data_IF_966178448063
#
_entry.id   IF_966178448063
#
_cell.length_a   1.000
_cell.length_b   1.000
_cell.length_c   1.000
_cell.angle_alpha   90.00
_cell.angle_beta   90.00
_cell.angle_gamma   90.00
#
_symmetry.space_group_name_H-M   'P 1'
#
loop_
_entity.id
_entity.type
_entity.pdbx_description
1 polymer ?
#
# COMPACT_ATOMS: atom_id res chain seq x y z
N UNK A 1 -4.77 11.51 21.84
CA UNK A 1 -3.88 11.20 20.97
C UNK A 1 -3.38 9.59 20.73
N UNK A 2 -3.48 8.67 19.37
CA UNK A 2 -2.73 7.46 19.54
C UNK A 2 -1.40 7.79 19.78
N UNK A 3 -0.71 7.58 20.91
CA UNK A 3 0.94 7.22 20.30
C UNK A 3 1.14 5.71 20.42
N UNK A 4 2.19 5.81 19.83
CA UNK A 4 3.57 4.88 19.38
C UNK A 4 4.40 4.38 21.32
N UNK A 5 5.26 3.34 21.13
CA UNK A 5 5.80 2.95 21.99
C UNK A 5 7.07 3.74 22.84
N UNK A 6 7.18 4.97 21.73
CA UNK A 6 8.52 5.93 21.77
C UNK A 6 7.84 7.20 22.56
N UNK A 7 6.29 7.46 22.47
CA UNK A 7 5.16 8.51 22.85
C UNK A 7 5.21 9.03 22.08
N UNK A 8 5.45 9.22 20.69
CA UNK A 8 5.10 9.89 19.73
C UNK A 8 3.68 9.73 18.83
N UNK A 9 3.09 10.55 18.08
CA UNK A 9 2.05 9.77 17.32
C UNK A 9 2.34 8.59 16.98
N UNK A 10 1.31 7.99 16.29
CA UNK A 10 1.06 6.11 15.95
C UNK A 10 1.40 6.65 14.05
N UNK A 11 0.04 7.77 13.91
CA UNK A 11 0.82 8.41 12.64
C UNK A 11 1.66 9.78 12.11
N UNK A 12 2.83 9.43 11.87
CA UNK A 12 3.70 10.37 11.53
C UNK A 12 3.64 10.57 10.05
N UNK A 13 4.43 11.58 9.10
CA UNK A 13 4.91 11.37 8.26
C UNK A 13 6.11 10.96 8.40
N UNK A 14 6.19 9.96 6.76
CA UNK A 14 7.60 9.26 7.14
C UNK A 14 7.72 9.96 5.01
N UNK A 15 8.98 9.45 4.03
CA UNK A 15 9.30 9.57 2.80
C UNK A 15 8.57 8.32 2.18
N UNK A 16 8.19 8.31 1.40
CA UNK A 16 8.32 7.31 0.51
C UNK A 16 8.18 7.74 -1.07
N UNK A 17 8.98 6.92 -2.16
CA UNK A 17 8.86 6.52 -3.09
C UNK A 17 8.33 5.22 -3.77
N UNK A 18 7.44 5.36 -4.30
CA UNK A 18 7.34 3.65 -5.30
C UNK A 18 6.71 4.08 -6.22
N UNK A 19 7.22 3.38 -7.24
CA UNK A 19 7.17 3.29 -8.91
C UNK A 19 6.81 1.54 -9.34
N UNK A 20 5.62 1.51 -10.35
CA UNK A 20 4.97 0.87 -10.47
C UNK A 20 6.18 0.05 -11.27
N UNK A 21 6.43 -1.44 -11.50
CA UNK A 21 7.31 -1.89 -11.90
C UNK A 21 6.75 -2.28 -12.76
N UNK A 22 7.18 -2.66 -14.14
CA UNK A 22 6.31 -4.03 -14.78
C UNK A 22 6.94 -5.65 -14.19
N UNK A 23 5.90 -6.51 -14.50
CA UNK A 23 6.17 -7.85 -14.21
C UNK A 23 7.33 -7.89 -15.54
N UNK A 24 8.48 -9.17 -14.64
CA UNK A 24 9.95 -9.40 -15.92
C UNK A 24 9.14 -9.75 -16.62
N UNK A 25 9.58 -9.40 -18.03
CA UNK A 25 8.96 -9.37 -19.51
C UNK A 25 9.11 -8.26 -20.07
N UNK A 26 9.91 -8.34 -21.28
CA UNK A 26 10.31 -7.46 -22.57
C UNK A 26 9.84 -6.15 -22.31
N UNK A 27 10.10 -5.36 -22.40
CA UNK A 27 9.35 -3.70 -22.88
C UNK A 27 8.64 -4.16 -24.80
N UNK A 28 7.19 -4.62 -23.75
CA UNK A 28 5.86 -4.19 -24.74
C UNK A 28 5.25 -2.97 -24.76
N UNK A 29 5.28 -1.80 -25.85
CA UNK A 29 4.70 -1.31 -25.98
C UNK A 29 3.30 -0.66 -25.90
N UNK A 30 2.34 -0.81 -24.53
CA UNK A 30 1.17 -0.85 -24.08
C UNK A 30 1.44 0.09 -23.59
N UNK A 31 0.27 1.56 -23.54
CA UNK A 31 0.18 2.36 -22.67
C UNK A 31 -0.79 2.03 -21.53
N UNK A 32 0.36 2.10 -20.90
CA UNK A 32 0.09 2.38 -19.32
C UNK A 32 0.96 3.45 -18.61
N UNK A 33 0.67 4.81 -18.32
CA UNK A 33 1.37 5.46 -17.72
C UNK A 33 2.00 5.12 -16.73
N UNK A 34 3.15 4.83 -16.31
CA UNK A 34 4.23 4.84 -15.29
C UNK A 34 3.60 5.20 -13.80
N UNK A 35 2.79 4.66 -13.24
CA UNK A 35 2.64 5.17 -11.88
C UNK A 35 3.87 5.36 -10.66
N UNK A 36 4.02 6.30 -10.14
CA UNK A 36 4.84 6.96 -9.22
C UNK A 36 4.05 7.97 -8.32
N UNK A 37 4.58 7.48 -7.12
CA UNK A 37 4.08 8.15 -5.93
C UNK A 37 5.25 8.56 -5.28
N UNK A 38 4.65 9.99 -4.72
CA UNK A 38 6.38 10.54 -4.19
C UNK A 38 6.28 11.14 -3.09
N UNK A 39 6.47 11.59 -2.30
CA UNK A 39 6.31 12.67 -0.57
C UNK A 39 5.72 11.70 0.32
N UNK A 40 5.40 12.63 1.14
CA UNK A 40 5.17 12.05 2.49
C UNK A 40 3.96 11.89 2.61
N UNK A 41 4.31 10.19 3.48
CA UNK A 41 2.81 9.39 4.13
C UNK A 41 2.25 9.39 5.36
N UNK A 42 1.80 9.11 5.37
CA UNK A 42 1.09 8.49 7.12
C UNK A 42 1.21 6.84 6.86
N UNK A 43 0.50 6.11 5.83
CA UNK A 43 0.94 4.55 5.38
C UNK A 43 0.71 4.45 4.58
N UNK A 44 1.19 3.27 3.63
CA UNK A 44 0.77 2.34 2.81
C UNK A 44 0.51 1.31 2.99
N UNK A 45 -0.42 0.35 2.21
CA UNK A 45 -0.86 -1.17 2.43
C UNK A 45 -0.93 -1.77 1.07
N UNK A 46 0.22 -2.65 1.32
CA UNK A 46 0.31 -3.49 -0.10
C UNK A 46 -0.55 -4.89 0.20
N UNK A 47 -0.95 -5.61 -1.23
CA UNK A 47 -1.56 -7.00 -0.49
C UNK A 47 -1.70 -8.01 -1.60
N UNK A 48 -1.54 -8.83 -2.17
CA UNK A 48 -2.16 -10.03 -3.08
C UNK A 48 -3.48 -10.26 -2.74
N UNK A 49 -3.90 -10.11 -1.39
CA UNK A 49 -5.08 -10.78 -0.77
C UNK A 49 -6.84 -9.42 -1.25
N UNK A 50 -7.78 -10.56 -1.85
CA UNK A 50 -8.91 -9.22 -2.07
C UNK A 50 -9.59 -8.52 -0.30
N UNK A 51 -8.68 -8.87 1.17
CA UNK A 51 -9.49 -8.67 1.69
C UNK A 51 -8.04 -8.81 2.97
N UNK A 52 -7.75 -7.83 3.47
CA UNK A 52 -6.93 -8.09 5.21
C UNK A 52 -7.81 -8.90 6.09
N UNK A 53 -7.09 -9.44 7.09
CA UNK A 53 -7.17 -9.98 9.01
C UNK A 53 -8.29 -8.90 8.84
N UNK A 54 -9.70 -9.49 9.63
CA UNK A 54 -11.19 -8.56 10.07
C UNK A 54 -12.04 -8.33 8.50
N UNK A 55 -11.34 -8.73 7.52
CA UNK A 55 -12.54 -8.45 6.55
C UNK A 55 -12.29 -7.26 5.54
N UNK A 56 -11.28 -6.70 5.83
CA UNK A 56 -11.12 -5.05 6.03
C UNK A 56 -10.61 -5.13 4.39
N UNK A 57 -11.20 -4.41 3.99
CA UNK A 57 -10.94 -4.48 2.29
C UNK A 57 -10.45 -2.88 1.74
N UNK A 58 -9.77 -2.21 1.77
CA UNK A 58 -9.35 -0.83 1.90
C UNK A 58 -8.50 -1.01 0.50
N UNK A 59 -9.22 -1.41 -0.57
CA UNK A 59 -8.61 -1.86 -2.12
C UNK A 59 -9.67 -1.72 -3.03
N UNK A 60 -9.62 -0.48 -4.01
CA UNK A 60 -10.23 0.06 -4.71
C UNK A 60 -9.85 0.40 -6.09
N UNK A 61 -8.79 0.00 -6.14
CA UNK A 61 -7.62 0.53 -7.66
C UNK A 61 -8.17 -0.37 -8.51
N UNK A 62 -8.45 -0.03 -9.60
CA UNK A 62 -8.78 -0.70 -10.80
C UNK A 62 -7.61 -1.23 -11.74
N UNK A 63 -7.77 -2.38 -12.54
CA UNK A 63 -6.83 -2.41 -13.66
C UNK A 63 -6.15 -3.93 -13.48
N UNK A 64 -5.21 -4.14 -14.09
CA UNK A 64 -4.25 -5.36 -13.89
C UNK A 64 -3.46 -5.72 -12.96
N UNK A 65 -3.05 -6.35 -12.00
CA UNK A 65 -2.43 -6.65 -11.42
C UNK A 65 -2.94 -7.48 -9.96
N UNK A 66 -1.91 -8.56 -9.61
CA UNK A 66 -1.78 -9.35 -8.57
C UNK A 66 -1.91 -8.58 -7.23
N UNK A 67 -1.30 -7.33 -7.20
CA UNK A 67 -0.80 -6.83 -5.52
C UNK A 67 -1.70 -5.50 -5.55
N UNK A 68 -2.66 -5.56 -4.58
CA UNK A 68 -3.27 -4.21 -4.59
C UNK A 68 -2.56 -3.19 -3.19
N UNK A 69 -2.63 -2.11 -4.08
CA UNK A 69 -2.07 -0.99 -3.30
C UNK A 69 -2.51 0.24 -2.87
N UNK A 70 -2.80 0.67 -1.26
CA UNK A 70 -3.80 1.56 -0.81
C UNK A 70 -2.46 3.09 -0.39
N UNK A 71 -2.53 3.56 -0.32
CA UNK A 71 -1.19 4.84 -0.14
C UNK A 71 -1.90 5.65 0.49
N UNK A 72 -1.53 6.41 1.64
CA UNK A 72 -1.96 7.47 2.71
C UNK A 72 -1.52 8.63 2.66
N UNK A 73 -1.85 9.40 1.75
CA UNK A 73 -0.75 10.64 1.51
C UNK A 73 -1.16 11.99 2.78
N UNK A 74 0.10 11.94 3.58
CA UNK A 74 0.51 13.29 4.21
C UNK A 74 -0.39 15.01 3.78
N UNK A 75 -0.63 15.41 4.47
CA UNK A 75 -1.37 15.38 5.60
C UNK A 75 -2.38 14.77 5.83
N UNK A 76 -2.75 13.77 6.53
CA UNK A 76 -4.17 12.82 6.33
C UNK A 76 -5.53 13.49 6.92
N UNK A 77 -6.05 14.15 5.92
CA UNK A 77 -7.61 14.56 6.58
C UNK A 77 -8.48 13.85 6.70
N UNK A 78 -9.44 13.46 7.67
CA UNK A 78 -10.68 12.66 7.83
C UNK A 78 -10.10 11.33 8.15
N UNK A 79 -8.97 10.77 8.23
CA UNK A 79 -8.38 9.48 8.47
C UNK A 79 -10.10 8.49 9.64
N UNK A 80 -10.15 8.46 10.48
CA UNK A 80 -11.10 8.24 11.45
C UNK A 80 -12.50 7.63 10.68
N UNK A 81 -12.92 9.17 9.75
CA UNK A 81 -13.67 9.15 8.65
C UNK A 81 -13.96 8.00 7.79
N UNK A 82 -12.43 7.79 7.12
CA UNK A 82 -11.92 7.33 6.28
C UNK A 82 -12.24 5.14 6.58
N UNK A 83 -11.52 5.28 7.73
CA UNK A 83 -11.38 3.73 8.74
C UNK A 83 -12.53 3.15 8.91
N UNK A 84 -14.03 4.37 9.23
CA UNK A 84 -15.46 4.08 9.58
C UNK A 84 -15.99 3.60 8.33
N UNK A 85 -15.86 4.18 7.14
CA UNK A 85 -16.06 3.69 6.02
C UNK A 85 -15.79 2.39 5.30
N UNK A 86 -14.07 1.82 5.34
CA UNK A 86 -13.88 1.24 5.32
C UNK A 86 -14.19 -0.49 5.95
N UNK A 87 -14.77 -0.12 7.12
CA UNK A 87 -14.81 -0.69 8.34
C UNK A 87 -16.80 -1.47 7.69
N UNK A 88 -17.06 -0.29 7.28
CA UNK A 88 -18.58 -0.35 6.83
C UNK A 88 -18.98 -1.28 5.46
N UNK A 89 -17.73 -1.62 5.35
CA UNK A 89 -17.48 -1.90 3.50
C UNK A 89 -17.89 -1.05 2.82
N UNK A 90 -17.81 0.44 2.69
CA UNK A 90 -17.65 1.50 1.70
C UNK A 90 -16.50 2.38 1.49
N UNK A 91 -15.92 1.14 0.78
CA UNK A 91 -14.75 1.45 -0.22
C UNK A 91 -14.57 2.34 -1.61
N UNK A 92 -14.38 3.01 -1.91
CA UNK A 92 -13.99 3.13 -3.20
C UNK A 92 -13.82 4.53 -3.25
N UNK A 93 -13.55 4.91 -4.67
CA UNK A 93 -12.92 6.47 -4.96
C UNK A 93 -13.13 7.53 -4.38
N UNK A 94 -14.54 7.60 -3.86
CA UNK A 94 -14.85 9.02 -2.49
C UNK A 94 -13.68 8.52 -1.34
N UNK A 95 -12.99 7.66 -0.87
CA UNK A 95 -11.57 7.91 0.05
C UNK A 95 -11.00 9.17 -0.40
N UNK A 96 -10.41 9.34 -1.41
CA UNK A 96 -9.73 10.12 -2.09
C UNK A 96 -9.98 11.37 -1.44
N UNK A 97 -10.92 11.70 -1.29
CA UNK A 97 -11.34 12.99 -0.54
C UNK A 97 -10.76 12.74 1.29
N UNK A 98 -10.65 11.77 1.50
CA UNK A 98 -9.97 11.72 2.86
C UNK A 98 -8.47 11.48 3.03
N UNK A 99 -7.72 11.18 1.56
CA UNK A 99 -6.22 11.37 1.09
C UNK A 99 -5.78 10.06 1.21
N UNK A 100 -6.46 8.86 0.93
CA UNK A 100 -6.35 7.49 0.54
C UNK A 100 -6.42 7.42 -1.03
N UNK A 101 -5.76 6.54 -1.87
CA UNK A 101 -5.62 6.87 -3.01
C UNK A 101 -5.23 4.96 -3.30
N UNK A 102 -5.69 4.62 -4.62
CA UNK A 102 -5.43 3.10 -4.23
C UNK A 102 -5.12 2.54 -6.44
N UNK A 103 -4.33 1.51 -5.94
CA UNK A 103 -3.77 1.14 -7.35
C UNK A 103 -4.01 -0.43 -7.52
N UNK A 104 -3.87 -0.83 -8.41
CA UNK A 104 -3.24 -2.68 -8.75
C UNK A 104 -1.82 -2.23 -9.96
N UNK A 105 -0.91 -3.48 -9.98
CA UNK A 105 0.48 -4.08 -10.26
C UNK A 105 0.32 -5.23 -10.09
N UNK A 106 1.45 -5.32 -10.36
CA UNK A 106 2.10 -6.84 -10.61
C UNK A 106 3.46 -6.77 -9.44
N UNK A 107 3.83 -5.14 -9.51
CA UNK A 107 5.69 -5.31 -9.10
C UNK A 107 5.60 -3.85 -8.38
N UNK A 108 5.84 -3.43 -7.25
CA UNK A 108 6.18 -1.83 -7.00
C UNK A 108 7.44 -2.46 -6.08
N UNK A 109 8.46 -1.13 -6.77
CA UNK A 109 9.68 -0.47 -6.24
C UNK A 109 9.52 0.49 -5.44
N UNK A 110 9.89 0.17 -3.83
CA UNK A 110 9.86 1.38 -2.75
C UNK A 110 11.11 1.84 -2.45
N UNK A 111 10.96 2.87 -1.83
CA UNK A 111 12.36 3.67 -1.43
C UNK A 111 11.66 4.04 0.00
N UNK A 112 11.37 3.96 1.20
CA UNK A 112 11.13 4.44 2.37
C UNK A 112 11.64 4.27 3.29
N UNK A 113 12.22 5.23 4.92
CA UNK A 113 12.81 5.40 5.58
C UNK A 113 12.15 4.90 7.05
N UNK A 114 10.96 4.69 6.93
CA UNK A 114 10.25 4.25 8.19
C UNK A 114 10.02 2.98 8.36
N UNK A 115 9.43 2.23 8.94
CA UNK A 115 9.05 0.93 10.05
C UNK A 115 7.78 0.04 8.82
N UNK A 116 8.72 -1.16 8.37
CA UNK A 116 7.86 -1.87 7.69
C UNK A 116 7.40 -3.35 8.57
N UNK A 117 6.23 -3.39 8.06
CA UNK A 117 5.32 -4.60 8.46
C UNK A 117 5.08 -5.72 7.72
N UNK A 118 5.29 -6.75 7.82
CA UNK A 118 5.19 -7.90 6.75
C UNK A 118 4.02 -8.68 7.31
N UNK A 119 3.14 -9.22 7.01
CA UNK A 119 2.25 -10.41 7.88
C UNK A 119 2.50 -10.46 9.23
N UNK A 120 1.96 -9.40 9.75
CA UNK A 120 1.66 -8.68 11.12
C UNK A 120 3.38 -8.74 11.91
N UNK A 121 4.49 -9.17 11.43
CA UNK A 121 5.83 -8.74 12.13
C UNK A 121 6.40 -7.32 11.32
N UNK A 122 6.35 -7.01 12.63
CA UNK A 122 7.78 -5.55 12.21
C UNK A 122 9.40 -5.57 11.58
N UNK A 123 9.43 -5.49 11.06
CA UNK A 123 11.27 -5.31 10.12
C UNK A 123 11.64 -3.82 10.84
N UNK A 124 12.92 -4.17 11.51
CA UNK A 124 13.30 -3.04 11.67
C UNK A 124 13.46 -1.88 10.97
N UNK A 125 13.30 -0.55 10.55
CA UNK A 125 13.56 0.35 9.22
C UNK A 125 14.44 -0.26 8.91
N UNK A 126 14.10 -0.96 7.34
CA UNK A 126 15.48 -1.15 6.64
C UNK A 126 15.25 0.35 5.82
N UNK A 127 16.25 1.20 6.06
CA UNK A 127 16.63 1.76 4.96
C UNK A 127 17.30 1.79 3.86
N UNK A 128 16.11 2.13 2.48
CA UNK A 128 16.92 1.00 1.58
C UNK A 128 15.32 0.75 0.56
N UNK A 129 16.04 0.16 -0.20
CA UNK A 129 15.38 -0.31 -1.47
C UNK A 129 14.18 -1.24 -1.24
N UNK A 130 13.06 -1.77 -1.14
CA UNK A 130 12.07 -2.86 -1.00
C UNK A 130 11.46 -3.33 -2.57
N UNK A 131 12.03 -4.43 -2.89
CA UNK A 131 10.91 -4.92 -3.90
C UNK A 131 9.79 -6.18 -3.83
N UNK A 132 8.22 -5.31 -4.07
CA UNK A 132 7.52 -6.70 -3.80
C UNK A 132 6.76 -6.83 -4.85
N UNK A 133 7.12 -7.93 -5.71
CA UNK A 133 6.09 -9.01 -6.37
C UNK A 133 5.88 -10.13 -6.04
N UNK A 134 4.50 -10.78 -6.69
CA UNK A 134 3.92 -11.78 -6.55
C UNK A 134 4.59 -12.98 -6.62
N UNK A 135 4.92 -13.71 -5.85
CA UNK A 135 5.75 -14.96 -6.12
C UNK A 135 4.80 -15.98 -7.20
N UNK A 136 5.34 -17.03 -8.16
CA UNK A 136 4.28 -18.12 -8.77
C UNK A 136 3.84 -18.91 -7.95
N UNK A 137 2.53 -18.82 -8.47
CA UNK A 137 1.24 -19.81 -7.87
C UNK A 137 2.09 -20.70 -6.89
N UNK A 138 2.07 -21.04 -5.42
CA UNK A 138 2.86 -22.24 -4.76
C UNK A 138 1.50 -23.34 -4.40
N UNK A 139 2.37 -24.22 -4.99
CA UNK A 139 1.83 -26.04 -4.98
C UNK A 139 2.20 -26.60 -4.15
N UNK A 140 1.43 -27.45 -3.25
CA UNK A 140 1.42 -28.69 -2.06
C UNK A 140 1.64 -29.87 -2.71
N UNK A 141 2.89 -30.11 -2.49
CA UNK A 141 3.07 -31.76 -2.89
C UNK A 141 1.92 -32.87 -1.92
N UNK A 142 1.58 -33.93 -2.49
CA UNK A 142 0.76 -34.43 -2.03
C UNK A 142 1.80 -36.03 -1.39
#
# INVERSE_FOLDING_TARGET
>A
RYLDDDGAPLLRPSRLVVTRGGAGGSAGSGAGGGMRLEGEHAFSLMTPLARLSLGLAPFWGEGPGAIALTHAGWPLTGFRRAMVKVLAGRTGPGLGAHGLTSWRGDGFEIDHDGPVMIDGEMLPAAAGRLSVTPTPPLAFLR
#
